data_IF_385681508649
#
_entry.id   IF_385681508649
#
_cell.length_a   1.000
_cell.length_b   1.000
_cell.length_c   1.000
_cell.angle_alpha   90.00
_cell.angle_beta   90.00
_cell.angle_gamma   90.00
#
_symmetry.space_group_name_H-M   'P 1'
#
loop_
_entity.id
_entity.type
_entity.pdbx_description
1 polymer ?
#
# COMPACT_ATOMS: atom_id res chain seq x y z
N UNK A 1 22.72 -16.74 -43.18
CA UNK A 1 22.14 -15.38 -43.85
C UNK A 1 20.30 -15.84 -43.41
N UNK A 2 19.90 -15.24 -42.80
CA UNK A 2 18.46 -15.12 -42.51
C UNK A 2 17.56 -15.97 -41.95
N UNK A 3 17.94 -16.44 -40.52
CA UNK A 3 16.40 -16.22 -39.93
C UNK A 3 15.40 -15.30 -39.90
N UNK A 4 14.41 -15.30 -40.46
CA UNK A 4 13.98 -14.15 -40.16
C UNK A 4 12.84 -14.37 -38.65
N UNK A 5 12.91 -12.89 -37.93
CA UNK A 5 12.44 -12.58 -36.89
C UNK A 5 10.94 -12.95 -37.34
N UNK A 6 10.60 -13.79 -36.29
CA UNK A 6 9.20 -13.86 -35.56
C UNK A 6 9.04 -13.13 -34.86
N UNK A 7 8.27 -11.69 -34.72
CA UNK A 7 8.13 -11.48 -33.83
C UNK A 7 6.45 -11.96 -33.19
N UNK A 8 6.87 -11.93 -31.92
CA UNK A 8 5.42 -12.28 -30.86
C UNK A 8 4.61 -11.80 -31.33
N UNK A 9 3.45 -11.03 -32.14
CA UNK A 9 2.42 -10.68 -32.23
C UNK A 9 1.54 -11.43 -31.61
N UNK A 10 0.51 -11.38 -30.57
CA UNK A 10 -0.85 -12.34 -30.97
C UNK A 10 -0.87 -13.24 -29.40
N UNK A 11 -0.03 -13.09 -28.23
CA UNK A 11 0.11 -13.32 -26.79
C UNK A 11 -1.55 -12.72 -26.29
N UNK A 12 -2.21 -13.71 -25.60
CA UNK A 12 -3.35 -12.82 -24.89
C UNK A 12 -3.10 -11.41 -24.40
N UNK A 13 -3.47 -10.42 -25.21
CA UNK A 13 -3.53 -9.06 -24.48
C UNK A 13 -4.54 -9.00 -23.39
N UNK A 14 -4.59 -8.66 -22.51
CA UNK A 14 -5.16 -8.73 -21.22
C UNK A 14 -5.88 -7.75 -21.92
N UNK A 15 -7.70 -7.96 -21.96
CA UNK A 15 -8.56 -7.41 -23.08
C UNK A 15 -8.43 -6.01 -23.22
N UNK A 16 -8.69 -5.32 -24.02
CA UNK A 16 -8.25 -3.70 -24.30
C UNK A 16 -9.10 -2.92 -23.60
N UNK A 17 -9.33 -3.37 -22.11
CA UNK A 17 -9.90 -2.37 -21.22
C UNK A 17 -9.62 -1.34 -20.53
N UNK A 18 -8.31 -1.08 -20.50
CA UNK A 18 -7.85 -0.12 -20.46
C UNK A 18 -6.88 1.09 -20.92
N UNK A 19 -8.25 1.31 -22.18
CA UNK A 19 -7.56 2.54 -22.80
C UNK A 19 -7.87 3.90 -21.89
N UNK A 20 -7.09 3.77 -20.86
CA UNK A 20 -6.94 4.75 -19.96
C UNK A 20 -6.36 5.78 -20.32
N UNK A 21 -6.69 7.09 -20.43
CA UNK A 21 -5.74 8.24 -21.99
C UNK A 21 -6.46 9.31 -20.34
N UNK A 22 -6.85 9.59 -19.30
CA UNK A 22 -7.05 10.27 -18.45
C UNK A 22 -7.51 9.38 -17.12
N UNK A 23 -6.95 10.36 -15.77
CA UNK A 23 -7.12 9.64 -14.62
C UNK A 23 -8.26 9.30 -13.82
N UNK A 24 -9.30 9.49 -14.91
CA UNK A 24 -10.72 10.11 -14.63
C UNK A 24 -11.34 8.03 -14.87
N UNK A 25 -11.02 7.83 -15.54
CA UNK A 25 -10.85 6.44 -16.78
C UNK A 25 -10.77 4.93 -15.61
N UNK A 26 -9.50 5.68 -14.86
CA UNK A 26 -9.63 4.57 -13.76
C UNK A 26 -10.38 4.35 -12.74
N UNK A 27 -11.28 5.61 -12.37
CA UNK A 27 -12.41 5.73 -11.68
C UNK A 27 -14.02 4.42 -12.65
N UNK A 28 -13.84 5.83 -13.74
CA UNK A 28 -15.29 4.99 -14.48
C UNK A 28 -15.16 3.83 -14.69
N UNK A 29 -14.15 3.04 -15.40
CA UNK A 29 -13.71 1.75 -15.65
C UNK A 29 -14.09 0.21 -14.50
N UNK A 30 -13.48 0.62 -13.15
CA UNK A 30 -13.76 -0.08 -12.38
C UNK A 30 -14.94 0.56 -11.28
N UNK A 31 -15.90 1.15 -11.40
CA UNK A 31 -17.00 1.78 -10.72
C UNK A 31 -18.32 0.99 -11.42
N UNK A 32 -18.22 0.82 -12.68
CA UNK A 32 -19.08 0.86 -13.41
C UNK A 32 -19.95 -0.79 -13.26
N UNK A 33 -19.02 -2.14 -12.88
CA UNK A 33 -20.04 -3.36 -12.40
C UNK A 33 -19.98 -3.53 -11.31
N UNK A 34 -19.67 -2.94 -10.41
CA UNK A 34 -19.89 -2.74 -8.57
C UNK A 34 -20.55 -2.53 -7.64
N UNK A 35 -20.90 -1.10 -8.64
CA UNK A 35 -22.08 0.29 -8.68
C UNK A 35 -23.18 0.23 -8.58
N UNK A 36 -24.03 -1.58 -8.06
CA UNK A 36 -25.54 -1.88 -8.16
C UNK A 36 -25.47 -2.73 -6.92
N UNK A 37 -24.84 -2.73 -5.49
CA UNK A 37 -25.36 -2.91 -4.32
C UNK A 37 -26.11 -1.68 -3.47
N UNK A 38 -27.45 -2.06 -4.13
CA UNK A 38 -28.51 -1.36 -3.62
C UNK A 38 -28.86 -1.66 -2.66
N UNK A 39 -28.53 -1.17 -1.00
CA UNK A 39 -29.38 -1.61 0.26
C UNK A 39 -28.40 -2.47 0.85
N UNK A 40 -27.19 -2.71 -0.06
CA UNK A 40 -25.98 -3.65 0.71
C UNK A 40 -25.19 -2.80 1.57
N UNK A 41 -24.54 -1.45 0.92
CA UNK A 41 -23.79 -0.45 1.46
C UNK A 41 -23.60 -0.27 2.76
N UNK A 42 -25.09 -0.19 3.43
CA UNK A 42 -25.59 -0.05 4.66
C UNK A 42 -24.91 -0.49 5.79
N UNK A 43 -24.92 -2.39 5.25
CA UNK A 43 -24.32 -3.22 6.08
C UNK A 43 -22.85 -3.15 6.32
N UNK A 44 -22.17 -2.82 5.27
CA UNK A 44 -20.77 -2.72 5.24
C UNK A 44 -20.51 -1.58 6.04
N UNK A 45 -20.97 -0.51 6.08
CA UNK A 45 -20.90 0.75 6.56
C UNK A 45 -20.99 0.44 7.93
N UNK A 46 -22.01 0.02 8.46
CA UNK A 46 -22.60 -0.25 9.52
C UNK A 46 -21.34 -1.37 10.38
N UNK A 47 -20.37 -2.51 9.71
CA UNK A 47 -19.76 -3.43 10.32
C UNK A 47 -17.83 -2.30 10.21
N UNK A 48 -18.03 -1.61 8.91
CA UNK A 48 -16.84 -0.33 9.21
C UNK A 48 -16.87 0.24 10.67
N UNK A 49 -18.49 1.18 10.71
CA UNK A 49 -18.27 2.10 11.62
C UNK A 49 -18.25 1.14 13.27
N UNK A 50 -19.08 -0.03 13.45
CA UNK A 50 -19.60 -0.42 14.86
C UNK A 50 -18.24 -1.82 15.18
N UNK A 51 -17.55 -2.45 14.36
CA UNK A 51 -16.58 -3.45 14.40
C UNK A 51 -15.34 -2.73 13.87
N UNK A 52 -14.99 -2.62 12.84
CA UNK A 52 -13.81 -1.81 12.74
C UNK A 52 -13.21 -0.52 13.43
N UNK A 53 -14.40 0.31 13.73
CA UNK A 53 -14.28 1.63 14.53
C UNK A 53 -13.63 2.54 13.61
N UNK A 54 -14.13 2.76 12.41
CA UNK A 54 -13.92 3.78 11.38
C UNK A 54 -15.09 5.00 11.85
N UNK A 55 -14.80 5.83 11.48
CA UNK A 55 -13.97 6.98 10.88
C UNK A 55 -12.51 6.71 11.84
N UNK A 56 -11.19 6.78 11.26
CA UNK A 56 -9.89 6.72 11.73
C UNK A 56 -9.57 8.24 12.34
N UNK A 57 -9.17 8.79 13.01
CA UNK A 57 -8.54 9.98 13.16
C UNK A 57 -7.49 10.54 11.89
N UNK A 58 -7.53 11.77 11.67
CA UNK A 58 -6.46 12.84 10.86
C UNK A 58 -5.82 13.36 12.43
N UNK A 59 -4.74 12.82 12.96
CA UNK A 59 -3.95 13.02 14.34
C UNK A 59 -2.93 14.60 13.63
N UNK A 60 -2.68 15.47 14.30
CA UNK A 60 -1.63 16.36 14.00
C UNK A 60 -0.67 16.01 15.24
N UNK A 61 0.49 15.65 14.08
CA UNK A 61 1.90 15.06 15.16
C UNK A 61 2.93 16.23 15.42
N UNK A 62 2.17 16.84 16.33
CA UNK A 62 2.95 18.53 16.88
C UNK A 62 4.41 18.14 17.20
N UNK A 63 4.68 16.97 17.52
CA UNK A 63 6.38 16.90 18.08
C UNK A 63 7.05 16.41 16.92
N UNK A 64 6.52 15.39 15.76
CA UNK A 64 6.71 15.14 14.78
C UNK A 64 7.13 16.20 13.54
N UNK A 65 6.07 17.38 13.73
CA UNK A 65 6.27 18.56 13.04
C UNK A 65 7.33 19.79 13.36
N UNK A 66 7.71 19.77 14.63
CA UNK A 66 8.61 20.09 15.43
C UNK A 66 9.87 19.94 14.92
N UNK A 67 9.95 18.34 14.81
CA UNK A 67 11.42 17.71 14.40
C UNK A 67 12.19 18.33 13.04
N UNK A 68 10.99 18.52 12.26
CA UNK A 68 11.21 18.81 10.89
C UNK A 68 11.26 20.30 10.51
N UNK A 69 11.08 20.56 11.94
CA UNK A 69 11.31 22.81 11.26
C UNK A 69 12.56 23.03 11.29
N UNK A 70 12.38 24.05 10.40
CA UNK A 70 14.29 24.68 10.26
C UNK A 70 14.46 25.10 11.66
N UNK A 71 15.71 26.17 11.66
CA UNK A 71 16.38 26.67 12.63
C UNK A 71 15.26 28.06 13.25
N UNK A 72 14.44 28.45 12.51
CA UNK A 72 13.09 29.53 12.61
C UNK A 72 12.42 29.20 13.08
N UNK A 73 11.93 27.45 13.20
CA UNK A 73 10.69 27.00 13.97
C UNK A 73 10.02 26.87 13.16
N UNK A 74 10.06 27.09 11.45
CA UNK A 74 9.10 27.03 10.75
C UNK A 74 9.16 25.84 9.49
N UNK A 75 8.28 25.21 9.24
CA UNK A 75 8.08 23.70 8.36
C UNK A 75 7.13 22.94 7.57
N UNK A 76 6.57 22.26 7.25
CA UNK A 76 5.77 21.08 7.01
C UNK A 76 4.74 20.52 8.01
N UNK A 77 3.80 20.76 8.28
CA UNK A 77 2.86 20.38 9.24
C UNK A 77 2.72 18.95 8.93
N UNK A 78 2.78 17.84 9.68
CA UNK A 78 3.04 16.58 9.73
C UNK A 78 1.46 16.49 10.68
N UNK A 79 0.57 15.31 9.12
CA UNK A 79 -0.96 14.74 9.75
C UNK A 79 -0.39 12.64 9.63
N UNK A 80 -0.71 12.31 10.80
CA UNK A 80 -1.04 10.59 10.51
C UNK A 80 -2.62 10.35 10.42
N UNK A 81 -3.06 9.79 9.28
CA UNK A 81 -4.00 8.97 9.23
C UNK A 81 -3.82 7.78 9.96
N UNK A 82 -4.92 7.43 11.10
CA UNK A 82 -4.54 6.49 11.68
C UNK A 82 -4.93 5.30 11.80
N UNK A 83 -4.88 4.66 10.26
CA UNK A 83 -5.41 3.30 9.99
C UNK A 83 -4.63 2.47 10.99
N UNK A 84 -3.97 2.52 11.95
CA UNK A 84 -3.10 1.52 13.31
C UNK A 84 -4.83 1.35 13.90
N UNK A 85 -5.37 2.27 13.69
CA UNK A 85 -5.99 2.35 15.09
C UNK A 85 -7.42 1.50 15.03
N UNK A 86 -7.64 0.80 13.66
CA UNK A 86 -8.23 0.11 13.03
C UNK A 86 -8.50 -1.36 13.90
N UNK A 87 -9.63 -2.04 14.02
CA UNK A 87 -9.76 -3.28 15.62
C UNK A 87 -8.65 -3.86 14.46
N UNK A 88 -8.00 -4.59 15.27
CA UNK A 88 -6.77 -5.90 14.88
C UNK A 88 -5.74 -5.11 14.15
N UNK A 89 -5.61 -3.90 14.25
CA UNK A 89 -4.25 -3.23 14.21
C UNK A 89 -3.83 -2.78 12.82
N UNK A 90 -4.70 -2.79 11.55
CA UNK A 90 -4.54 -2.08 10.31
C UNK A 90 -5.39 -1.81 9.33
N UNK A 91 -5.18 -1.22 8.40
CA UNK A 91 -6.07 -1.14 7.15
C UNK A 91 -6.69 -2.39 6.81
N UNK A 92 -5.95 -3.53 6.65
CA UNK A 92 -6.13 -4.17 5.98
C UNK A 92 -7.80 -4.88 6.37
N UNK A 93 -8.48 -4.41 7.50
CA UNK A 93 -9.59 -4.78 7.85
C UNK A 93 -10.85 -4.53 6.78
N UNK A 94 -10.75 -3.33 6.61
CA UNK A 94 -11.73 -2.80 5.69
C UNK A 94 -11.44 -3.40 4.31
N UNK A 95 -10.86 -4.27 3.90
CA UNK A 95 -10.78 -5.18 3.11
C UNK A 95 -11.18 -6.31 3.43
N UNK A 96 -10.56 -7.28 4.27
CA UNK A 96 -11.06 -8.41 4.90
C UNK A 96 -12.89 -8.57 5.23
N UNK A 97 -12.84 -7.35 5.89
CA UNK A 97 -14.56 -7.20 6.01
C UNK A 97 -15.35 -7.49 4.94
N UNK A 98 -15.50 -6.67 3.92
CA UNK A 98 -16.02 -6.51 2.88
C UNK A 98 -16.32 -7.72 2.12
N UNK A 99 -15.21 -8.04 1.74
CA UNK A 99 -14.48 -9.87 1.40
C UNK A 99 -15.40 -10.91 1.80
N UNK A 100 -14.95 -11.14 2.99
CA UNK A 100 -15.96 -11.89 4.24
C UNK A 100 -17.75 -11.84 3.78
N UNK A 101 -17.69 -10.66 3.82
CA UNK A 101 -19.37 -10.77 3.53
C UNK A 101 -19.37 -10.73 2.37
N UNK A 102 -18.78 -10.61 1.23
CA UNK A 102 -18.97 -10.94 -0.40
C UNK A 102 -18.78 -12.94 -0.56
N UNK A 103 -17.64 -13.17 0.48
CA UNK A 103 -17.80 -14.95 0.16
C UNK A 103 -19.21 -15.62 1.09
N UNK A 104 -19.62 -14.62 1.95
CA UNK A 104 -21.03 -15.25 2.54
C UNK A 104 -22.28 -15.29 1.74
N UNK A 105 -22.13 -14.15 1.17
CA UNK A 105 -23.39 -13.94 0.10
C UNK A 105 -23.31 -14.98 -1.16
N UNK A 106 -21.85 -15.20 -1.19
CA UNK A 106 -21.72 -16.14 -2.94
C UNK A 106 -21.98 -17.79 -2.09
N UNK A 107 -22.59 -17.68 -0.78
CA UNK A 107 -22.56 -19.24 -0.21
C UNK A 107 -21.66 -20.18 -0.11
N UNK A 108 -20.16 -19.43 -0.10
CA UNK A 108 -18.66 -20.27 0.23
C UNK A 108 -18.81 -20.72 1.50
N UNK A 109 -18.37 -21.48 1.49
CA UNK A 109 -17.94 -22.48 2.58
C UNK A 109 -16.64 -22.29 3.70
N UNK A 110 -15.62 -21.84 2.92
CA UNK A 110 -14.20 -21.40 3.31
C UNK A 110 -13.33 -20.24 2.43
N UNK A 111 -12.74 -19.33 3.49
CA UNK A 111 -11.85 -18.49 2.97
C UNK A 111 -10.63 -19.01 3.01
N UNK A 112 -9.59 -18.75 1.85
CA UNK A 112 -8.42 -18.94 1.51
C UNK A 112 -7.37 -17.28 1.75
N UNK A 113 -6.69 -17.35 2.19
CA UNK A 113 -5.46 -15.98 2.35
C UNK A 113 -4.26 -16.24 2.26
N UNK A 114 -3.88 -15.60 1.61
CA UNK A 114 -2.12 -15.39 1.94
C UNK A 114 -1.69 -14.32 3.43
N UNK A 115 -0.78 -14.48 4.40
CA UNK A 115 -0.77 -13.16 5.04
C UNK A 115 0.91 -13.37 4.76
N UNK A 116 1.76 -12.15 4.80
CA UNK A 116 3.25 -11.75 4.69
C UNK A 116 3.62 -11.53 5.95
N UNK A 117 2.86 -10.39 6.61
CA UNK A 117 3.10 -9.77 7.97
C UNK A 117 3.09 -10.25 9.31
N UNK A 118 2.49 -11.97 8.73
CA UNK A 118 1.91 -12.95 10.35
C UNK A 118 3.79 -13.23 10.78
N UNK A 119 4.10 -12.57 12.00
CA UNK A 119 5.42 -13.18 12.50
C UNK A 119 6.47 -14.00 11.97
N UNK A 120 7.33 -13.08 11.64
CA UNK A 120 8.48 -13.42 10.84
C UNK A 120 8.89 -13.67 9.12
N UNK A 121 7.43 -13.34 8.51
CA UNK A 121 7.66 -13.34 6.96
C UNK A 121 8.74 -12.24 6.08
N UNK A 122 10.05 -12.93 5.91
CA UNK A 122 10.64 -12.49 4.83
C UNK A 122 9.94 -12.28 4.17
N UNK A 123 9.67 -10.92 2.83
CA UNK A 123 9.51 -10.73 1.77
C UNK A 123 9.25 -12.00 0.83
N UNK A 124 9.85 -12.82 0.65
CA UNK A 124 10.11 -13.66 0.27
C UNK A 124 8.84 -15.18 0.70
N UNK A 125 8.75 -15.08 2.11
CA UNK A 125 7.84 -15.91 2.51
C UNK A 125 6.76 -15.77 1.60
N UNK A 126 6.40 -14.51 1.84
CA UNK A 126 4.63 -14.02 1.71
C UNK A 126 4.45 -14.32 0.20
N UNK A 127 5.90 -14.38 -0.92
CA UNK A 127 5.45 -14.88 -2.17
C UNK A 127 5.24 -16.14 -2.57
N UNK A 128 5.70 -16.82 -1.90
CA UNK A 128 5.08 -18.34 -1.51
C UNK A 128 3.93 -18.48 -0.69
N UNK A 129 3.35 -17.63 0.09
CA UNK A 129 2.00 -18.38 0.56
C UNK A 129 1.12 -17.32 -0.40
N UNK A 130 1.41 -16.44 -1.01
CA UNK A 130 0.30 -16.08 -2.28
C UNK A 130 0.40 -17.10 -3.37
N UNK A 131 1.48 -18.03 -3.57
CA UNK A 131 1.49 -19.08 -4.66
C UNK A 131 0.54 -19.95 -4.16
N UNK A 132 0.60 -20.99 -2.87
CA UNK A 132 0.12 -21.86 -2.38
C UNK A 132 -1.36 -20.92 -2.20
N UNK A 133 -1.72 -19.98 -1.57
CA UNK A 133 -3.19 -19.41 -1.33
C UNK A 133 -3.97 -19.90 -2.96
N UNK A 134 -2.84 -19.38 -4.30
CA UNK A 134 -4.08 -19.35 -5.08
C UNK A 134 -4.20 -21.23 -5.67
N UNK A 135 -2.77 -21.81 -5.50
CA UNK A 135 -2.95 -23.30 -5.52
C UNK A 135 -4.02 -23.49 -5.14
N UNK A 136 -4.26 -23.44 -3.66
CA UNK A 136 -5.25 -24.00 -2.79
C UNK A 136 -7.04 -23.48 -2.99
N UNK A 137 -7.07 -22.13 -3.70
CA UNK A 137 -8.16 -21.72 -4.36
C UNK A 137 -8.69 -22.40 -5.34
N UNK A 138 -7.57 -22.28 -6.50
CA UNK A 138 -8.05 -23.07 -7.61
C UNK A 138 -8.29 -24.93 -7.62
N UNK A 139 -7.90 -25.17 -6.59
CA UNK A 139 -8.16 -26.82 -6.00
C UNK A 139 -9.81 -27.25 -5.87
N UNK A 140 -10.55 -25.87 -5.36
CA UNK A 140 -11.59 -26.12 -5.15
C UNK A 140 -12.32 -24.87 -4.63
N UNK A 141 -12.83 -24.51 -6.27
CA UNK A 141 -13.50 -22.94 -6.83
C UNK A 141 -14.80 -22.66 -6.57
N UNK A 142 -15.68 -24.23 -5.89
CA UNK A 142 -16.78 -24.08 -5.97
C UNK A 142 -17.22 -24.25 -4.34
N UNK A 143 -16.30 -23.90 -2.88
CA UNK A 143 -16.36 -24.03 -2.15
C UNK A 143 -15.63 -23.04 -1.53
N UNK A 144 -14.61 -22.57 -1.73
CA UNK A 144 -13.60 -21.70 -1.38
C UNK A 144 -13.71 -20.03 -1.91
N UNK A 145 -13.59 -19.25 -1.37
CA UNK A 145 -13.39 -18.11 -1.67
C UNK A 145 -11.37 -17.53 -1.09
N UNK A 146 -11.32 -17.00 -2.56
CA UNK A 146 -9.71 -16.28 -2.31
C UNK A 146 -10.27 -14.76 -1.98
N UNK A 147 -9.85 -14.87 -0.67
CA UNK A 147 -9.53 -13.18 0.00
C UNK A 147 -8.10 -12.35 -0.49
N UNK A 148 -8.28 -11.65 -0.95
CA UNK A 148 -7.31 -11.30 -1.90
C UNK A 148 -6.52 -9.42 -1.05
N UNK A 149 -5.64 -9.92 -0.25
CA UNK A 149 -5.37 -9.18 0.94
C UNK A 149 -4.51 -8.04 0.30
N UNK A 150 -4.02 -8.00 -0.82
CA UNK A 150 -3.86 -6.61 -1.55
C UNK A 150 -3.92 -6.19 -2.84
N UNK A 151 -3.81 -5.18 -3.60
CA UNK A 151 -4.18 -4.51 -4.51
C UNK A 151 -3.56 -5.41 -6.08
N UNK A 152 -2.77 -6.63 -5.72
CA UNK A 152 -2.03 -7.33 -6.65
C UNK A 152 -3.03 -8.55 -7.15
N UNK A 153 -2.90 -9.72 -8.69
CA UNK A 153 -3.62 -10.90 -8.74
C UNK A 153 -4.46 -10.24 -9.75
N UNK A 154 -5.22 -11.12 -10.62
CA UNK A 154 -6.22 -11.01 -11.30
C UNK A 154 -7.20 -10.01 -11.27
N UNK A 155 -7.53 -9.96 -12.14
CA UNK A 155 -9.06 -8.49 -12.49
C UNK A 155 -10.34 -9.43 -11.74
N UNK A 156 -11.17 -9.36 -10.76
CA UNK A 156 -11.31 -7.85 -10.35
C UNK A 156 -10.58 -8.14 -9.13
N UNK A 157 -9.83 -8.53 -8.45
CA UNK A 157 -8.58 -8.47 -6.99
C UNK A 157 -8.16 -7.27 -6.84
N UNK A 158 -7.44 -6.55 -7.74
CA UNK A 158 -6.82 -5.35 -7.51
C UNK A 158 -7.88 -4.37 -7.53
N UNK A 159 -8.72 -4.32 -8.29
CA UNK A 159 -9.99 -2.71 -8.53
C UNK A 159 -10.69 -3.00 -6.99
N UNK A 160 -11.04 -4.65 -6.88
CA UNK A 160 -12.14 -4.80 -5.63
C UNK A 160 -11.51 -4.48 -4.43
N UNK A 161 -10.01 -4.70 -4.17
CA UNK A 161 -9.22 -4.08 -2.87
C UNK A 161 -9.33 -2.78 -3.22
N UNK A 162 -8.65 -2.06 -4.11
CA UNK A 162 -8.76 -0.34 -3.49
C UNK A 162 -10.43 -0.13 -3.58
N UNK A 163 -11.23 -0.54 -4.37
CA UNK A 163 -12.81 0.18 -3.82
C UNK A 163 -13.37 -0.09 -1.89
N UNK A 164 -12.22 -1.01 -1.84
CA UNK A 164 -12.67 -1.24 -0.27
C UNK A 164 -12.04 -0.43 0.54
N UNK A 165 -10.83 0.04 0.22
CA UNK A 165 -9.48 1.03 0.73
C UNK A 165 -10.02 2.09 0.89
N UNK A 166 -10.56 2.07 -0.41
CA UNK A 166 -10.71 3.72 -0.95
C UNK A 166 -11.44 4.87 0.27
N UNK A 167 -12.11 4.54 1.44
CA UNK A 167 -12.87 4.48 2.76
C UNK A 167 -11.68 5.89 2.95
N UNK A 168 -10.62 5.23 3.64
CA UNK A 168 -9.56 5.75 3.88
C UNK A 168 -9.28 7.19 3.19
N UNK A 169 -9.10 7.36 1.77
CA UNK A 169 -9.18 8.60 1.33
C UNK A 169 -10.12 9.28 1.52
N UNK A 170 -11.66 8.54 1.05
CA UNK A 170 -12.85 9.78 1.50
C UNK A 170 -12.89 10.01 2.96
N UNK A 171 -12.12 9.97 3.75
CA UNK A 171 -11.94 10.43 5.13
C UNK A 171 -11.16 11.51 5.51
N UNK A 172 -10.16 10.89 4.98
CA UNK A 172 -8.77 11.62 4.91
C UNK A 172 -9.25 13.29 3.89
N UNK A 173 -10.09 12.88 3.06
CA UNK A 173 -10.34 14.56 2.34
C UNK A 173 -11.17 15.06 3.30
N UNK A 174 -12.24 14.59 4.07
CA UNK A 174 -13.27 14.89 4.70
C UNK A 174 -12.61 15.84 5.62
N UNK A 175 -11.68 15.19 6.44
CA UNK A 175 -11.56 15.53 7.62
C UNK A 175 -9.97 16.93 7.72
N UNK A 176 -9.10 16.24 6.40
CA UNK A 176 -8.48 17.60 5.73
C UNK A 176 -9.00 18.88 5.86
N UNK A 177 -10.41 18.55 4.68
CA UNK A 177 -11.38 19.93 4.36
C UNK A 177 -11.81 20.49 6.10
N UNK A 178 -12.60 19.43 7.08
CA UNK A 178 -12.83 20.61 7.79
C UNK A 178 -11.42 20.96 8.72
N UNK A 179 -10.43 20.40 8.44
CA UNK A 179 -9.66 20.93 9.08
C UNK A 179 -8.56 22.46 8.98
N UNK A 180 -8.70 22.61 7.51
CA UNK A 180 -7.69 23.51 6.59
C UNK A 180 -8.53 23.85 5.59
N UNK A 181 -9.83 23.44 5.06
CA UNK A 181 -10.39 24.31 4.23
C UNK A 181 -10.19 23.20 2.13
N UNK A 182 -10.27 23.93 1.42
CA UNK A 182 -9.83 23.94 0.42
C UNK A 182 -8.64 24.55 0.01
N UNK A 183 -7.20 23.41 0.08
CA UNK A 183 -6.46 24.29 0.04
C UNK A 183 -5.34 23.54 0.64
N UNK A 184 -4.46 23.28 -0.27
CA UNK A 184 -3.05 22.48 -0.14
C UNK A 184 -2.87 20.65 0.47
N UNK A 185 -1.78 19.91 0.26
CA UNK A 185 -1.63 18.98 -0.31
C UNK A 185 -1.64 17.97 0.61
N UNK A 186 -2.45 16.67 0.12
CA UNK A 186 -2.56 15.34 1.44
C UNK A 186 -1.80 14.65 0.70
N UNK A 187 -0.53 13.62 1.21
CA UNK A 187 -0.20 11.98 1.10
C UNK A 187 -0.96 11.54 1.20
N UNK A 188 -1.20 9.98 0.20
CA UNK A 188 -1.55 9.04 0.97
C UNK A 188 -3.61 8.65 0.30
N UNK A 189 -3.47 7.99 -0.20
CA UNK A 189 -4.79 7.71 -0.62
C UNK A 189 -5.46 7.65 -1.72
N UNK A 190 -4.11 7.53 -2.90
CA UNK A 190 -4.01 8.39 -4.26
C UNK A 190 -5.55 8.08 -4.81
N UNK A 191 -6.05 7.45 -4.87
CA UNK A 191 -7.80 6.89 -5.31
C UNK A 191 -8.34 8.20 -5.21
N UNK A 192 -8.65 8.65 -4.37
CA UNK A 192 -9.39 9.80 -3.55
C UNK A 192 -8.96 11.52 -4.45
N UNK A 193 -7.43 11.07 -4.54
CA UNK A 193 -6.70 12.62 -5.03
C UNK A 193 -6.37 12.46 -6.20
N UNK A 194 -6.66 11.69 -6.97
CA UNK A 194 -5.90 11.34 -8.24
C UNK A 194 -5.92 11.92 -9.11
N UNK A 195 -7.42 13.28 -9.02
CA UNK A 195 -7.01 14.26 -9.97
C UNK A 195 -7.37 15.51 -9.58
N UNK A 196 -6.47 15.80 -8.32
CA UNK A 196 -6.27 17.19 -7.55
C UNK A 196 -4.84 17.69 -7.83
N UNK A 197 -4.55 18.15 -8.91
CA UNK A 197 -3.65 18.67 -9.35
C UNK A 197 -2.20 19.38 -8.37
N UNK A 198 -3.03 20.16 -7.08
CA UNK A 198 -1.92 20.58 -6.15
C UNK A 198 -1.71 19.57 -5.30
N UNK A 199 -1.82 18.50 -5.37
CA UNK A 199 -2.03 17.28 -4.64
C UNK A 199 -0.80 15.91 -5.04
N UNK A 200 0.32 16.18 -4.22
CA UNK A 200 1.68 15.61 -4.70
C UNK A 200 0.91 13.73 -4.12
N UNK A 201 1.12 13.20 -4.62
CA UNK A 201 1.03 11.46 -4.39
C UNK A 201 2.40 10.68 -4.64
N UNK A 202 2.90 10.60 -3.11
CA UNK A 202 4.14 10.06 -2.83
C UNK A 202 4.09 8.45 -2.55
N UNK A 203 4.35 7.64 -3.18
CA UNK A 203 4.91 5.94 -2.74
C UNK A 203 6.24 5.72 -2.31
N UNK A 204 6.52 5.15 -1.29
CA UNK A 204 7.61 4.91 -0.78
C UNK A 204 7.94 3.40 -0.52
N UNK A 205 8.83 2.95 -1.34
CA UNK A 205 8.97 1.80 -1.52
C UNK A 205 10.36 0.99 -0.38
N UNK A 206 10.47 -0.15 0.05
CA UNK A 206 11.27 -1.06 0.77
C UNK A 206 12.62 -1.06 -0.13
N UNK A 207 13.95 -0.70 0.36
CA UNK A 207 15.34 -0.65 -0.39
C UNK A 207 15.58 -1.66 0.66
N UNK A 208 15.24 -2.50 1.54
CA UNK A 208 15.89 -3.50 2.00
C UNK A 208 17.40 -2.90 2.78
N UNK A 209 18.11 -3.62 2.22
CA UNK A 209 20.18 -3.44 3.11
C UNK A 209 20.31 -2.11 1.62
N UNK A 210 19.31 -1.31 1.32
CA UNK A 210 19.96 -0.87 0.05
C UNK A 210 19.96 -1.06 -1.37
N UNK A 211 19.59 -0.46 -2.72
CA UNK A 211 19.19 -0.89 -4.04
C UNK A 211 20.52 -1.35 -4.76
N UNK A 212 21.25 -0.78 -4.10
CA UNK A 212 22.98 -1.55 -4.49
C UNK A 212 23.25 -3.48 -3.99
N UNK A 213 22.56 -3.56 -3.33
CA UNK A 213 22.66 -4.59 -2.12
C UNK A 213 22.28 -6.03 -3.09
N UNK A 214 21.31 -5.86 -3.82
CA UNK A 214 20.39 -6.75 -4.57
C UNK A 214 19.16 -7.36 -3.66
N UNK A 215 19.45 -7.03 -2.21
CA UNK A 215 18.85 -7.34 -0.99
C UNK A 215 17.01 -6.35 -0.45
N UNK A 216 16.57 -5.77 -1.91
CA UNK A 216 15.34 -5.29 -1.32
C UNK A 216 13.95 -5.60 -2.55
N UNK A 217 13.09 -4.61 -1.82
CA UNK A 217 11.58 -4.97 -2.53
C UNK A 217 11.48 -4.06 -3.54
N UNK A 218 12.16 -2.74 -3.51
CA UNK A 218 12.05 -1.83 -4.19
C UNK A 218 11.75 -2.11 -6.04
N UNK A 219 10.40 -2.57 -6.25
CA UNK A 219 10.10 -3.07 -7.62
C UNK A 219 9.63 -2.45 -8.79
N UNK A 220 9.19 -0.80 -8.05
CA UNK A 220 8.89 -0.24 -9.05
C UNK A 220 10.17 0.55 -9.27
N UNK A 221 11.16 0.97 -8.70
CA UNK A 221 12.34 1.25 -8.99
C UNK A 221 13.51 0.86 -9.50
N UNK A 222 13.20 -0.55 -9.55
CA UNK A 222 14.43 -1.72 -10.33
C UNK A 222 13.63 -2.71 -10.93
N UNK A 223 12.36 -2.63 -11.03
CA UNK A 223 11.94 -4.04 -11.64
C UNK A 223 11.46 -3.81 -13.01
N UNK A 224 11.11 -4.70 -13.47
CA UNK A 224 10.55 -4.77 -15.21
C UNK A 224 8.90 -4.61 -15.23
N UNK A 225 7.97 -4.52 -16.67
CA UNK A 225 6.74 -4.68 -16.40
C UNK A 225 6.82 -6.04 -16.73
N UNK A 226 5.98 -7.03 -16.34
CA UNK A 226 6.00 -8.36 -16.78
C UNK A 226 4.44 -9.05 -16.22
N UNK A 227 4.54 -10.36 -16.26
CA UNK A 227 2.58 -10.79 -16.01
C UNK A 227 3.10 -12.09 -15.06
N UNK A 228 2.51 -11.48 -13.74
CA UNK A 228 2.86 -12.52 -12.62
C UNK A 228 1.64 -12.25 -11.86
N UNK A 229 1.21 -13.69 -11.41
CA UNK A 229 0.01 -13.54 -10.95
C UNK A 229 -1.25 -13.77 -11.17
N UNK A 230 -1.57 -13.32 -12.90
CA UNK A 230 -2.62 -12.78 -13.46
C UNK A 230 -2.58 -11.53 -13.53
N UNK A 231 -1.73 -11.03 -13.57
CA UNK A 231 -1.91 -9.60 -13.76
C UNK A 231 -0.46 -8.56 -14.35
N UNK A 232 -0.64 -7.87 -15.46
CA UNK A 232 0.80 -7.20 -15.91
C UNK A 232 1.12 -6.00 -14.84
N UNK A 233 2.58 -6.16 -13.99
CA UNK A 233 2.78 -4.82 -13.39
C UNK A 233 4.45 -4.91 -13.19
N UNK A 234 4.95 -4.22 -12.37
CA UNK A 234 6.20 -4.34 -12.49
C UNK A 234 6.86 -5.20 -11.27
N UNK A 235 7.74 -6.25 -11.42
CA UNK A 235 9.03 -7.41 -10.84
C UNK A 235 9.99 -6.86 -10.97
N UNK A 236 10.41 -7.54 -9.73
CA UNK A 236 12.02 -7.91 -9.91
C UNK A 236 11.90 -9.53 -10.51
N UNK A 237 12.67 -9.68 -11.36
CA UNK A 237 13.29 -9.99 -11.92
C UNK A 237 14.47 -10.47 -12.51
N UNK A 238 15.27 -11.68 -12.76
CA UNK A 238 16.27 -11.99 -13.71
C UNK A 238 15.91 -11.43 -15.20
N UNK A 239 17.75 -11.44 -15.89
CA UNK A 239 17.68 -11.54 -17.39
C UNK A 239 16.79 -12.67 -18.30
N UNK A 240 16.19 -13.70 -17.42
CA UNK A 240 15.20 -15.03 -17.80
C UNK A 240 13.51 -14.49 -17.73
N UNK A 241 13.55 -13.89 -16.52
CA UNK A 241 12.20 -13.38 -16.30
C UNK A 241 11.69 -14.33 -15.07
N UNK A 242 12.68 -15.21 -14.68
CA UNK A 242 12.38 -15.52 -12.92
C UNK A 242 12.05 -14.26 -12.00
N UNK A 243 11.04 -14.79 -10.97
CA UNK A 243 10.94 -13.49 -10.10
C UNK A 243 12.00 -13.84 -8.86
N UNK A 244 12.62 -12.88 -8.70
CA UNK A 244 13.65 -12.21 -7.85
C UNK A 244 12.84 -12.28 -6.23
N UNK A 245 13.70 -12.95 -5.14
CA UNK A 245 13.44 -13.32 -4.01
C UNK A 245 13.40 -11.91 -3.85
N UNK A 246 12.26 -11.39 -2.61
CA UNK A 246 12.05 -9.81 -2.35
C UNK A 246 12.95 -9.88 -0.62
N UNK A 247 13.39 -8.51 -0.93
CA UNK A 247 14.02 -8.75 0.93
C UNK A 247 13.71 -7.68 1.70
N UNK A 248 12.86 -6.97 2.55
CA UNK A 248 12.94 -6.09 3.88
C UNK A 248 11.96 -6.64 4.66
N UNK A 249 12.55 -5.65 5.97
CA UNK A 249 11.69 -5.66 7.18
C UNK A 249 10.30 -5.29 7.00
N UNK A 250 10.09 -4.70 5.98
CA UNK A 250 8.69 -4.08 5.87
C UNK A 250 8.62 -4.73 4.23
N UNK A 251 7.50 -5.01 4.26
CA UNK A 251 6.39 -6.12 3.01
C UNK A 251 5.83 -5.25 2.77
N UNK A 252 5.72 -5.23 1.31
CA UNK A 252 4.85 -4.70 0.16
C UNK A 252 5.21 -5.16 -1.19
N UNK A 253 3.86 -5.22 -1.51
CA UNK A 253 3.97 -5.97 -3.13
C UNK A 253 3.48 -4.78 -3.89
N UNK A 254 3.94 -4.97 -5.56
CA UNK A 254 3.08 -3.58 -6.04
C UNK A 254 2.32 -3.95 -7.00
N UNK A 255 0.76 -3.26 -7.16
CA UNK A 255 0.02 -3.52 -7.58
C UNK A 255 -0.22 -3.27 -9.03
N UNK A 256 -0.71 -3.44 -10.26
CA UNK A 256 -1.09 -3.23 -11.72
C UNK A 256 -1.50 -1.43 -11.88
N UNK A 257 -2.05 -0.82 -10.65
CA UNK A 257 -2.30 -0.13 -10.38
C UNK A 257 -1.79 1.61 -10.17
N UNK A 258 -0.24 0.62 -9.33
CA UNK A 258 0.82 1.52 -8.82
C UNK A 258 1.55 1.44 -9.58
N UNK A 259 1.80 0.50 -10.72
CA UNK A 259 2.54 0.72 -11.67
C UNK A 259 2.06 1.49 -12.57
N UNK A 260 1.02 1.65 -13.18
CA UNK A 260 0.35 2.72 -13.86
C UNK A 260 0.85 4.14 -13.75
N UNK A 261 0.56 4.32 -12.01
CA UNK A 261 0.89 5.49 -12.00
C UNK A 261 2.21 6.08 -12.02
N UNK A 262 2.69 5.03 -11.68
CA UNK A 262 4.41 5.35 -12.00
C UNK A 262 4.77 5.98 -13.19
N UNK A 263 4.42 5.06 -14.05
CA UNK A 263 4.18 4.85 -15.61
C UNK A 263 4.09 5.80 -16.23
N UNK A 264 3.12 6.64 -15.72
CA UNK A 264 2.21 7.66 -16.04
C UNK A 264 2.97 9.27 -15.73
N UNK A 265 3.40 9.33 -14.43
CA UNK A 265 4.21 10.09 -13.85
C UNK A 265 2.98 10.36 -12.78
N UNK A 266 1.82 10.39 -12.77
CA UNK A 266 0.42 11.10 -12.04
C UNK A 266 0.91 10.70 -9.98
N UNK A 267 1.85 9.69 -9.90
CA UNK A 267 2.52 9.38 -8.81
C UNK A 267 3.85 9.39 -8.75
N UNK A 268 4.84 9.97 -7.21
CA UNK A 268 6.22 9.78 -7.23
C UNK A 268 6.70 8.65 -6.19
N UNK A 269 7.39 7.88 -6.75
CA UNK A 269 7.63 6.80 -6.18
C UNK A 269 9.22 7.26 -5.57
N UNK A 270 9.46 7.12 -4.35
CA UNK A 270 11.27 6.86 -3.57
C UNK A 270 11.05 5.42 -2.75
N UNK A 271 12.30 5.24 -2.22
CA UNK A 271 12.20 4.46 -1.99
C UNK A 271 13.42 4.23 -0.03
N UNK A 272 13.15 3.90 1.12
CA UNK A 272 13.04 3.59 2.47
C UNK A 272 14.27 2.60 2.88
N UNK A 273 15.07 2.59 2.82
CA UNK A 273 16.34 1.69 3.53
C UNK A 273 15.50 0.87 4.81
N UNK A 274 15.96 -0.47 5.37
CA UNK A 274 15.51 -1.20 6.55
C UNK A 274 16.01 -0.49 7.36
N UNK A 275 17.15 0.29 7.43
CA UNK A 275 17.66 1.03 8.72
C UNK A 275 17.20 2.25 8.73
N UNK A 276 16.90 3.01 7.84
CA UNK A 276 16.01 4.38 8.22
C UNK A 276 14.39 4.03 8.62
N UNK A 277 13.86 2.92 8.23
CA UNK A 277 12.71 2.26 8.48
C UNK A 277 12.46 2.15 10.30
N UNK A 278 13.44 1.28 10.86
CA UNK A 278 13.76 1.22 12.15
C UNK A 278 14.05 2.69 13.11
N UNK A 279 14.82 3.34 12.73
CA UNK A 279 15.23 4.68 13.21
C UNK A 279 14.01 5.39 13.67
N UNK A 280 13.17 5.60 12.09
CA UNK A 280 11.94 6.53 12.13
C UNK A 280 10.86 5.46 13.10
N UNK A 281 10.64 4.23 13.03
CA UNK A 281 9.45 3.68 14.06
C UNK A 281 10.15 4.13 15.68
N UNK A 282 11.39 4.33 15.35
CA UNK A 282 11.91 4.46 17.35
C UNK A 282 11.76 5.94 17.45
N UNK A 283 11.75 6.62 16.43
CA UNK A 283 11.51 8.35 16.57
C UNK A 283 10.17 8.74 17.18
N UNK A 284 9.18 8.00 15.66
CA UNK A 284 7.82 7.86 16.18
C UNK A 284 7.36 7.97 17.28
N UNK A 285 7.82 6.18 17.81
CA UNK A 285 7.70 6.32 19.24
C UNK A 285 7.97 7.21 20.48
N UNK A 286 9.15 7.78 20.46
CA UNK A 286 10.04 8.58 21.26
C UNK A 286 9.17 9.95 21.29
N UNK A 287 9.06 10.40 19.74
CA UNK A 287 8.03 11.83 19.86
C UNK A 287 6.96 11.92 19.94
N UNK A 288 5.93 10.57 19.53
CA UNK A 288 4.72 10.76 19.68
C UNK A 288 4.02 9.88 20.40
N UNK A 289 4.71 8.77 21.17
CA UNK A 289 4.41 7.61 21.69
C UNK A 289 3.35 6.78 20.53
N UNK A 290 3.38 7.09 19.58
CA UNK A 290 3.14 5.60 18.68
C UNK A 290 3.96 4.63 18.06
N UNK A 291 3.28 3.77 17.94
CA UNK A 291 4.60 2.53 17.45
C UNK A 291 3.58 1.95 16.21
N UNK A 292 4.47 2.67 15.34
CA UNK A 292 4.49 2.27 13.84
C UNK A 292 4.67 1.00 13.48
N UNK A 293 3.68 0.58 11.97
CA UNK A 293 4.52 -0.96 11.74
C UNK A 293 5.52 -0.34 10.71
N UNK A 294 6.18 -1.43 10.86
CA UNK A 294 7.33 -1.37 10.01
C UNK A 294 7.37 -0.88 8.35
N UNK A 295 6.17 -1.36 7.97
CA UNK A 295 5.66 -0.99 6.59
C UNK A 295 5.14 0.59 6.71
N UNK A 296 4.63 0.65 7.79
CA UNK A 296 4.35 2.20 7.61
C UNK A 296 5.68 3.13 7.96
N UNK A 297 6.47 2.95 8.99
CA UNK A 297 7.62 3.46 8.83
C UNK A 297 8.50 3.50 7.74
N UNK A 298 8.35 2.57 6.96
CA UNK A 298 9.23 3.17 5.37
C UNK A 298 8.73 4.53 5.02
N UNK A 299 7.47 4.38 4.61
CA UNK A 299 6.62 5.79 4.43
C UNK A 299 7.15 7.66 5.10
N UNK A 300 7.10 7.07 6.59
CA UNK A 300 7.66 8.04 7.41
C UNK A 300 9.23 8.35 7.15
N UNK A 301 10.37 7.76 7.06
CA UNK A 301 11.54 7.27 7.14
C UNK A 301 11.85 8.35 5.80
N UNK A 302 10.98 8.63 4.77
CA UNK A 302 10.92 9.70 3.55
C UNK A 302 11.02 11.18 3.73
N UNK A 303 9.96 11.55 5.00
CA UNK A 303 9.89 12.54 5.63
C UNK A 303 11.52 13.47 5.50
N UNK A 304 12.31 12.65 6.22
CA UNK A 304 13.61 13.20 6.27
C UNK A 304 13.88 13.95 4.89
N UNK A 305 13.82 13.55 3.53
CA UNK A 305 14.06 13.89 2.31
C UNK A 305 13.37 14.60 2.22
N UNK A 306 12.05 14.57 2.09
CA UNK A 306 11.28 15.54 1.67
C UNK A 306 11.18 16.49 2.44
N UNK A 307 10.76 16.58 3.95
CA UNK A 307 10.49 17.44 4.73
C UNK A 307 11.49 19.07 4.09
N UNK A 308 12.61 18.69 4.17
CA UNK A 308 13.94 19.87 3.73
C UNK A 308 13.32 20.72 2.49
N UNK A 309 12.64 20.04 1.65
CA UNK A 309 12.18 20.71 -0.05
C UNK A 309 10.85 21.33 0.58
N UNK A 310 10.28 20.71 1.13
CA UNK A 310 8.76 21.62 0.79
C UNK A 310 8.33 23.13 1.57
N UNK A 311 7.79 24.11 1.23
CA UNK A 311 7.41 25.62 1.44
C UNK A 311 7.02 25.29 3.16
N UNK A 312 7.04 26.17 3.78
CA UNK A 312 6.98 26.02 5.00
C UNK A 312 5.09 26.28 5.18
N UNK A 313 4.71 25.59 6.26
CA UNK A 313 3.20 25.62 6.48
C UNK A 313 2.74 24.34 5.32
N UNK A 314 3.31 23.85 4.96
CA UNK A 314 2.51 22.28 3.33
C UNK A 314 2.45 21.63 4.42
N UNK A 315 1.12 21.25 3.91
CA UNK A 315 0.50 19.81 5.15
C UNK A 315 1.06 18.55 4.49
N UNK A 316 1.33 17.51 4.97
CA UNK A 316 1.84 16.20 4.59
C UNK A 316 1.06 15.22 5.36
N UNK A 317 0.19 14.48 4.91
CA UNK A 317 -0.39 13.31 5.40
C UNK A 317 0.20 12.44 5.22
N UNK A 318 0.30 11.54 6.49
CA UNK A 318 1.28 9.93 6.05
C UNK A 318 0.24 9.10 6.93
N UNK A 319 -0.23 8.16 5.99
CA UNK A 319 -0.86 6.53 6.42
C UNK A 319 0.12 5.78 6.89
N UNK A 320 -0.90 5.82 8.46
CA UNK A 320 -0.04 5.04 9.45
C UNK A 320 -0.78 3.57 9.34
N UNK A 321 -0.56 3.02 8.40
CA UNK A 321 -1.29 1.99 7.41
C UNK A 321 -1.21 0.61 8.77
N UNK A 322 -0.38 0.52 9.92
CA UNK A 322 -0.95 -0.47 11.03
C UNK A 322 -0.24 -0.43 12.11
N UNK A 323 -0.31 -0.67 13.04
CA UNK A 323 0.56 -0.30 14.51
C UNK A 323 1.57 -1.94 13.98
N UNK A 324 2.73 -1.03 14.93
CA UNK A 324 3.94 -1.76 15.41
C UNK A 324 4.16 -3.05 16.34
N UNK A 325 3.26 -3.52 16.92
CA UNK A 325 3.16 -4.77 18.10
C UNK A 325 3.76 -6.02 17.67
N UNK A 326 3.21 -6.02 16.13
CA UNK A 326 4.32 -7.01 15.46
C UNK A 326 5.49 -7.00 15.21
N UNK A 327 5.66 -5.86 15.47
CA UNK A 327 7.36 -5.75 14.47
C UNK A 327 8.39 -5.43 16.17
N UNK A 328 7.68 -5.21 17.43
CA UNK A 328 8.40 -4.26 18.37
C UNK A 328 9.80 -5.71 18.94
N UNK A 329 9.35 -6.88 19.09
CA UNK A 329 11.24 -7.83 18.42
C UNK A 329 11.66 -8.02 17.67
N UNK A 330 11.66 -7.87 16.53
CA UNK A 330 12.43 -7.44 15.23
C UNK A 330 13.20 -5.81 15.73
N UNK A 331 12.89 -4.88 16.22
CA UNK A 331 13.03 -3.31 16.67
C UNK A 331 14.25 -3.83 17.72
N UNK A 332 13.60 -4.20 18.86
CA UNK A 332 14.17 -4.79 19.89
C UNK A 332 15.82 -5.62 19.38
N UNK A 333 15.43 -6.77 18.67
CA UNK A 333 16.46 -7.31 18.28
C UNK A 333 17.67 -6.12 17.15
N UNK A 334 17.01 -5.54 16.39
CA UNK A 334 17.73 -4.77 15.80
C UNK A 334 18.70 -3.59 16.38
N UNK A 335 17.96 -3.17 17.44
CA UNK A 335 18.60 -2.66 18.79
C UNK A 335 19.85 -3.41 19.73
N UNK A 336 19.72 -4.44 19.89
CA UNK A 336 20.64 -4.73 20.31
C UNK A 336 22.00 -5.67 19.50
N UNK A 337 21.88 -5.85 18.41
CA UNK A 337 22.89 -6.15 17.24
C UNK A 337 23.42 -4.94 16.86
N UNK A 338 23.16 -3.83 16.98
CA UNK A 338 24.03 -2.13 16.92
C UNK A 338 24.54 -1.82 18.21
N UNK A 339 24.14 -2.44 18.87
CA UNK A 339 25.19 -2.24 20.71
C UNK A 339 26.52 -3.21 21.36
N UNK A 340 26.20 -4.63 20.30
CA UNK A 340 27.19 -5.36 20.39
C UNK A 340 28.78 -5.34 19.35
N UNK A 341 28.23 -4.12 18.27
CA UNK A 341 29.41 -3.95 17.29
C UNK A 341 29.95 -2.60 17.82
#
# INVERSE_FOLDING_TARGET
MAAKEARPEEGLRAPSTFNLKKPKDIVNNTGGKFGKFGGKYEELTTALRDYVGRETPLYFAQRLTNHYNNSEGEGPEIYLKRGDLNHGGAHKRNNAIAQAMIAKRMGRKSIVAATGAGQHGVATAAAYASSEAIRAWVGNLETKYYLAGTTVGPHPCPSMVREFQSIIGKETRKQAMEKWGSGSNALGLFHEFINDEDVRLIGVEAAGFGLDSGKHVATLTRGDVDLYHGAMRNLLQDEEGQILGPHSIGVGYVGPEVSFLKETGWAEFHTATDEAAVATYIRLCHLEGIFPALEASHALAFLEKLCPTLPNGTKVVVNISGRGDKDAAIVFQYQLDRLSD
#
